data_IF_256931033423
#
_entry.id   IF_256931033423
#
_cell.length_a   1.000
_cell.length_b   1.000
_cell.length_c   1.000
_cell.angle_alpha   90.00
_cell.angle_beta   90.00
_cell.angle_gamma   90.00
#
_symmetry.space_group_name_H-M   'P 1'
#
loop_
_entity.id
_entity.type
_entity.pdbx_description
1 polymer ?
#
# COMPACT_ATOMS: atom_id res chain seq x y z
N UNK A 1 4.84 14.26 17.58
CA UNK A 1 5.04 13.29 16.12
C UNK A 1 5.31 14.20 15.73
N UNK A 2 6.25 13.71 14.68
CA UNK A 2 7.42 14.64 14.19
C UNK A 2 6.29 14.80 12.17
N UNK A 3 6.08 15.93 12.61
CA UNK A 3 5.22 16.28 11.41
C UNK A 3 6.19 16.34 10.05
N UNK A 4 5.77 15.34 9.35
CA UNK A 4 7.01 15.88 8.11
C UNK A 4 6.41 16.50 6.95
N UNK A 5 6.98 17.55 7.21
CA UNK A 5 6.74 18.97 6.30
C UNK A 5 6.98 18.65 5.32
N UNK A 6 7.58 17.94 4.32
CA UNK A 6 7.72 17.44 3.00
C UNK A 6 6.99 16.57 2.87
N UNK A 7 6.11 15.86 3.21
CA UNK A 7 4.96 15.18 3.00
C UNK A 7 4.27 16.16 3.04
N UNK A 8 3.71 16.78 3.46
CA UNK A 8 2.61 17.69 3.78
C UNK A 8 3.07 18.68 2.29
N UNK A 9 3.81 19.36 1.98
CA UNK A 9 4.05 20.35 1.11
C UNK A 9 3.62 19.06 -0.15
N UNK A 10 3.90 18.15 -0.37
CA UNK A 10 3.68 17.45 -1.46
C UNK A 10 2.37 17.17 -1.67
N UNK A 11 1.52 16.97 -0.15
CA UNK A 11 -0.02 16.68 -0.28
C UNK A 11 -0.31 18.21 -0.87
N UNK A 12 -0.19 19.57 -0.88
CA UNK A 12 -0.67 20.60 -1.23
C UNK A 12 -0.35 20.74 -2.53
N UNK A 13 0.45 20.33 -3.05
CA UNK A 13 0.84 20.47 -4.51
C UNK A 13 0.06 19.64 -5.52
N UNK A 14 0.24 18.12 -4.43
CA UNK A 14 -1.02 17.42 -5.22
C UNK A 14 -2.29 17.81 -5.09
N UNK A 15 -2.86 18.33 -4.32
CA UNK A 15 -4.18 18.79 -4.07
C UNK A 15 -4.46 20.20 -4.70
N UNK A 16 -3.49 21.23 -5.16
CA UNK A 16 -3.41 21.97 -6.51
C UNK A 16 -3.60 21.94 -7.69
N UNK A 17 -2.76 20.62 -7.90
CA UNK A 17 -3.13 20.17 -9.37
C UNK A 17 -4.76 19.27 -9.25
N UNK A 18 -4.64 18.49 -8.21
CA UNK A 18 -6.45 17.52 -8.28
C UNK A 18 -7.77 18.84 -8.23
N UNK A 19 -7.44 20.02 -7.96
CA UNK A 19 -8.20 21.26 -7.87
C UNK A 19 -8.23 21.71 -8.84
N UNK A 20 -7.41 21.74 -9.62
CA UNK A 20 -7.29 22.59 -10.94
C UNK A 20 -7.29 23.95 -10.97
N UNK A 21 -6.21 24.49 -9.87
CA UNK A 21 -6.00 25.36 -9.30
C UNK A 21 -5.01 26.28 -10.16
N UNK A 22 -4.96 27.29 -10.49
CA UNK A 22 -3.92 27.63 -11.49
C UNK A 22 -2.90 28.18 -10.20
N UNK A 23 -1.84 28.97 -10.84
CA UNK A 23 -0.66 29.53 -9.69
C UNK A 23 -1.01 30.80 -8.98
N UNK A 24 -1.81 31.67 -9.24
CA UNK A 24 -2.13 32.65 -8.83
C UNK A 24 -2.94 32.55 -8.55
N UNK A 25 -4.52 31.77 -8.23
CA UNK A 25 -5.39 31.64 -7.45
C UNK A 25 -5.08 30.49 -5.98
N UNK A 26 -3.87 29.42 -6.31
CA UNK A 26 -3.43 29.03 -5.58
C UNK A 26 -2.22 29.88 -4.18
N UNK A 27 -1.33 31.08 -4.87
CA UNK A 27 -1.46 31.84 -4.13
C UNK A 27 -1.66 32.71 -3.09
N UNK A 28 -3.00 33.41 -3.67
CA UNK A 28 -4.30 33.87 -3.26
C UNK A 28 -4.57 33.32 -2.05
N UNK A 29 -5.04 31.99 -1.86
CA UNK A 29 -5.28 30.88 -1.37
C UNK A 29 -4.52 30.79 0.07
N UNK A 30 -2.77 30.42 -0.32
CA UNK A 30 -2.13 30.36 0.65
C UNK A 30 -1.48 31.98 1.50
N UNK A 31 -1.83 32.99 0.34
CA UNK A 31 -1.96 34.40 0.84
C UNK A 31 -2.77 34.74 2.16
N UNK A 32 -3.94 34.22 1.83
CA UNK A 32 -5.66 34.31 2.63
C UNK A 32 -5.37 33.54 3.95
N UNK A 33 -5.04 32.38 3.91
CA UNK A 33 -4.77 31.13 5.32
C UNK A 33 -3.50 31.47 6.21
N UNK A 34 -2.54 32.24 5.53
CA UNK A 34 -1.21 31.97 6.12
C UNK A 34 -0.30 33.44 6.04
N UNK A 35 -0.80 34.35 5.41
CA UNK A 35 -0.34 35.53 5.40
C UNK A 35 0.95 35.23 3.91
N UNK A 36 1.20 34.47 3.60
CA UNK A 36 2.51 33.62 2.70
C UNK A 36 2.21 33.19 1.73
N UNK A 37 3.07 33.67 0.44
CA UNK A 37 2.32 33.19 -0.89
C UNK A 37 3.36 31.86 -1.27
N UNK A 38 3.84 31.29 -0.11
CA UNK A 38 5.00 29.90 -0.49
C UNK A 38 4.95 29.07 0.35
N UNK A 39 4.83 27.66 0.36
CA UNK A 39 4.84 26.46 1.51
C UNK A 39 6.48 26.67 1.76
N UNK A 40 7.51 26.85 1.33
CA UNK A 40 9.01 26.63 1.79
C UNK A 40 8.74 28.11 2.62
N UNK A 41 8.11 29.13 3.09
CA UNK A 41 7.66 29.98 4.19
C UNK A 41 7.21 29.61 5.10
N UNK A 42 6.64 28.43 5.02
CA UNK A 42 5.47 28.01 6.11
C UNK A 42 6.14 26.87 7.11
N UNK A 43 5.63 27.57 8.43
CA UNK A 43 6.20 26.30 9.54
C UNK A 43 4.69 25.54 9.34
N UNK A 44 4.75 24.08 10.01
CA UNK A 44 4.04 22.80 9.84
C UNK A 44 2.81 22.81 10.54
N UNK A 45 2.52 23.90 11.67
CA UNK A 45 1.08 24.29 11.76
C UNK A 45 0.08 24.86 11.02
N UNK A 46 1.42 25.98 9.85
CA UNK A 46 0.68 26.87 8.51
C UNK A 46 0.36 25.79 7.29
N UNK A 47 1.29 24.77 7.23
CA UNK A 47 1.08 23.84 6.35
C UNK A 47 -0.39 22.89 6.60
N UNK A 48 -0.26 22.29 7.87
CA UNK A 48 -1.53 21.78 8.28
C UNK A 48 -2.41 22.19 7.93
N UNK A 49 -2.81 23.68 7.96
CA UNK A 49 -3.89 24.33 8.03
C UNK A 49 -4.50 24.74 6.73
N UNK A 50 -3.25 25.40 5.94
CA UNK A 50 -3.86 24.94 4.49
C UNK A 50 -4.10 23.39 3.94
N UNK A 51 -3.33 22.30 4.22
CA UNK A 51 -4.24 21.31 3.73
C UNK A 51 -5.16 21.22 4.34
N UNK A 52 -5.46 21.30 5.92
CA UNK A 52 -7.32 21.09 5.67
C UNK A 52 -8.25 22.28 5.50
N UNK A 53 -8.22 23.17 4.99
CA UNK A 53 -8.54 24.04 4.24
C UNK A 53 -9.09 23.79 2.86
N UNK A 54 -7.91 23.17 2.04
CA UNK A 54 -8.05 22.17 0.88
C UNK A 54 -8.93 20.82 1.22
N UNK A 55 -8.81 20.52 1.84
CA UNK A 55 -9.87 19.37 2.41
C UNK A 55 -11.30 19.64 2.31
N UNK A 56 -11.59 20.94 3.06
CA UNK A 56 -12.54 21.10 3.14
C UNK A 56 -13.32 21.74 2.15
N UNK A 57 -12.28 22.35 1.09
CA UNK A 57 -12.96 22.69 0.21
C UNK A 57 -13.35 21.55 -1.48
N UNK A 58 -12.99 20.27 -0.97
CA UNK A 58 -12.79 19.02 -1.52
C UNK A 58 -11.84 18.49 -2.26
N UNK A 59 -10.60 18.50 -1.37
CA UNK A 59 -9.71 17.71 -2.04
C UNK A 59 -9.50 16.27 -1.29
N UNK A 60 -9.87 15.18 -1.59
CA UNK A 60 -10.19 14.04 -1.38
C UNK A 60 -8.36 13.12 -1.51
N UNK A 61 -8.19 13.06 -0.28
CA UNK A 61 -6.75 12.34 -0.50
C UNK A 61 -6.91 10.97 -0.49
N UNK A 62 -7.26 10.43 -2.03
CA UNK A 62 -7.00 9.14 -2.90
C UNK A 62 -5.80 8.41 -1.68
N UNK A 63 -5.79 7.16 -1.08
CA UNK A 63 -5.05 6.28 -0.62
C UNK A 63 -4.75 5.85 -2.19
N UNK A 64 -3.06 5.90 -1.87
CA UNK A 64 -1.99 5.48 -3.17
C UNK A 64 -2.50 4.29 -3.39
N UNK A 65 -3.06 4.18 -5.34
CA UNK A 65 -3.22 3.06 -5.88
C UNK A 65 -2.41 1.58 -5.45
N UNK A 66 -2.45 0.98 -4.56
CA UNK A 66 -1.35 0.24 -4.81
C UNK A 66 -0.82 -0.57 -6.40
N UNK A 67 0.10 0.02 -6.67
CA UNK A 67 0.76 -0.36 -8.06
C UNK A 67 0.06 -2.04 -8.47
N UNK A 68 -0.98 -2.19 -9.09
CA UNK A 68 -1.24 -3.34 -9.81
C UNK A 68 0.19 -3.36 -10.45
N UNK A 69 0.82 -4.64 -10.43
CA UNK A 69 2.13 -5.51 -11.07
C UNK A 69 1.69 -6.22 -12.46
N UNK A 70 1.94 -5.13 -13.29
CA UNK A 70 1.94 -5.29 -14.59
C UNK A 70 2.74 -6.59 -14.79
N UNK A 71 3.31 -6.95 -13.99
CA UNK A 71 4.53 -8.60 -14.12
C UNK A 71 3.67 -9.73 -14.27
N UNK A 72 4.12 -10.42 -15.96
CA UNK A 72 3.23 -12.05 -16.00
C UNK A 72 3.81 -12.87 -15.17
N UNK A 73 2.13 -13.03 -14.82
CA UNK A 73 1.96 -14.29 -13.60
C UNK A 73 2.95 -15.39 -14.60
N UNK A 74 3.30 -16.08 -13.14
CA UNK A 74 4.32 -17.47 -13.36
C UNK A 74 2.88 -18.48 -13.28
N UNK A 75 3.07 -19.64 -14.92
CA UNK A 75 1.67 -20.08 -15.14
C UNK A 75 1.81 -21.70 -15.02
N UNK A 76 3.05 -22.32 -14.21
CA UNK A 76 3.29 -23.31 -13.83
C UNK A 76 2.33 -24.18 -12.71
N UNK A 77 1.77 -25.25 -13.18
CA UNK A 77 0.55 -25.98 -11.95
C UNK A 77 1.39 -25.67 -10.47
N UNK A 78 2.44 -25.88 -9.85
CA UNK A 78 2.56 -25.17 -8.56
C UNK A 78 2.31 -23.55 -8.05
N UNK A 79 2.82 -22.58 -9.11
CA UNK A 79 2.64 -21.49 -9.10
C UNK A 79 1.01 -21.16 -8.86
N UNK A 80 -0.22 -21.76 -9.90
CA UNK A 80 -1.37 -21.83 -9.20
C UNK A 80 -1.93 -22.12 -8.27
N UNK A 81 -1.10 -23.17 -7.65
CA UNK A 81 -1.33 -24.05 -6.21
C UNK A 81 -1.10 -23.15 -5.28
N UNK A 82 -0.04 -22.34 -5.23
CA UNK A 82 0.58 -21.39 -4.65
C UNK A 82 -0.59 -20.57 -3.85
N UNK A 83 -1.03 -19.36 -5.44
CA UNK A 83 -2.45 -18.53 -5.46
C UNK A 83 -3.49 -19.08 -4.72
N UNK A 84 -4.08 -20.31 -5.38
CA UNK A 84 -5.04 -20.72 -4.50
C UNK A 84 -5.43 -20.96 -3.57
N UNK A 85 -3.92 -21.23 -2.48
CA UNK A 85 -3.73 -21.80 -1.08
C UNK A 85 -4.01 -20.45 -0.45
N UNK A 86 -3.40 -19.52 -0.84
CA UNK A 86 -3.47 -17.78 -0.69
C UNK A 86 -4.70 -16.97 -0.83
N UNK A 87 -5.29 -17.45 -1.76
CA UNK A 87 -6.57 -16.44 -1.88
C UNK A 87 -7.72 -17.72 -0.90
N UNK A 88 -7.49 -19.24 -0.80
CA UNK A 88 -8.11 -19.70 0.30
C UNK A 88 -7.92 -18.97 1.59
N UNK A 89 -6.80 -19.31 2.04
CA UNK A 89 -6.34 -18.48 3.16
C UNK A 89 -7.11 -16.98 3.67
N UNK A 90 -7.22 -16.19 2.51
CA UNK A 90 -7.47 -14.65 2.49
C UNK A 90 -9.02 -15.19 3.18
N UNK A 91 -9.32 -15.81 2.36
CA UNK A 91 -11.25 -16.11 2.39
C UNK A 91 -11.65 -16.56 4.00
N UNK A 92 -10.91 -17.39 4.71
CA UNK A 92 -10.52 -18.19 6.03
C UNK A 92 -10.27 -17.30 6.98
N UNK A 93 -9.79 -15.62 6.43
CA UNK A 93 -9.32 -14.33 7.10
C UNK A 93 -7.36 -14.98 8.07
N UNK A 94 -7.21 -15.48 7.29
CA UNK A 94 -6.10 -15.75 7.95
C UNK A 94 -4.93 -14.76 7.91
N UNK A 95 -5.02 -14.28 6.80
CA UNK A 95 -4.41 -13.61 5.26
C UNK A 95 -4.91 -12.41 5.06
N UNK A 96 -4.73 -10.89 5.23
CA UNK A 96 -4.75 -9.50 5.19
C UNK A 96 -5.15 -9.25 3.97
N UNK A 97 -4.12 -9.30 3.13
CA UNK A 97 -3.94 -9.00 1.85
C UNK A 97 -4.04 -9.92 0.56
N UNK A 98 -4.73 -9.94 -0.33
CA UNK A 98 -4.88 -11.31 -1.15
C UNK A 98 -3.76 -11.00 -2.55
N UNK A 99 -3.16 -10.25 -2.36
CA UNK A 99 -2.31 -9.35 -3.54
C UNK A 99 -1.67 -10.50 -3.92
N UNK A 100 -0.82 -10.78 -5.11
CA UNK A 100 -0.09 -11.64 -5.96
C UNK A 100 1.22 -10.85 -5.05
N UNK A 101 1.40 -9.90 -5.21
CA UNK A 101 2.37 -8.99 -4.08
C UNK A 101 3.21 -9.72 -3.20
N UNK A 102 1.43 -9.88 -1.64
CA UNK A 102 1.97 -9.93 -0.67
C UNK A 102 2.23 -11.78 -0.59
N UNK A 103 2.03 -12.63 -1.70
CA UNK A 103 2.28 -13.57 -1.91
C UNK A 103 3.61 -14.15 -1.96
N UNK A 104 4.11 -13.13 -3.24
CA UNK A 104 5.04 -13.02 -3.50
C UNK A 104 6.51 -12.86 -2.67
N UNK A 105 6.17 -11.75 -1.56
CA UNK A 105 7.11 -11.31 -0.49
C UNK A 105 6.92 -12.15 0.53
N UNK A 106 5.80 -13.10 0.55
CA UNK A 106 5.88 -14.51 1.76
C UNK A 106 6.60 -15.27 1.12
N UNK A 107 6.84 -15.49 -0.15
CA UNK A 107 7.23 -16.60 -0.67
C UNK A 107 9.09 -16.40 -0.64
N UNK A 108 9.58 -15.26 -1.42
CA UNK A 108 10.81 -14.57 -1.01
C UNK A 108 11.08 -14.91 0.21
N UNK A 109 10.18 -14.42 1.30
CA UNK A 109 10.51 -14.71 2.65
C UNK A 109 11.41 -16.20 3.22
N UNK A 110 10.27 -16.85 2.40
CA UNK A 110 10.71 -18.60 2.85
C UNK A 110 11.50 -19.25 1.77
N UNK A 111 11.90 -18.98 0.47
CA UNK A 111 12.92 -19.73 -0.16
C UNK A 111 13.79 -18.66 -0.50
N UNK A 112 14.16 -17.79 -0.31
CA UNK A 112 15.09 -16.64 -1.00
C UNK A 112 14.83 -16.40 -2.21
N UNK A 113 13.54 -16.70 -3.43
CA UNK A 113 13.73 -16.38 -4.39
C UNK A 113 12.54 -15.34 -5.24
N UNK A 114 13.50 -13.92 -5.54
CA UNK A 114 12.72 -13.00 -5.78
C UNK A 114 11.26 -13.10 -6.26
N UNK A 115 10.52 -14.22 -7.60
CA UNK A 115 9.89 -14.28 -8.02
C UNK A 115 9.81 -15.55 -8.34
N UNK A 116 8.39 -16.02 -8.21
CA UNK A 116 7.68 -17.19 -8.57
C UNK A 116 8.04 -17.72 -9.91
N UNK A 117 8.14 -16.89 -11.06
CA UNK A 117 8.20 -17.31 -12.37
C UNK A 117 9.72 -18.05 -12.45
N UNK A 118 10.97 -17.90 -11.62
CA UNK A 118 12.03 -18.47 -11.28
C UNK A 118 11.93 -19.57 -10.12
N UNK A 119 10.80 -19.87 -8.95
CA UNK A 119 10.99 -20.82 -8.23
C UNK A 119 10.91 -22.26 -9.01
N UNK A 120 11.71 -23.20 -8.34
CA UNK A 120 12.42 -24.56 -8.89
C UNK A 120 10.93 -25.34 -7.85
N UNK A 121 11.36 -26.34 -8.62
CA UNK A 121 10.44 -27.46 -8.05
C UNK A 121 9.92 -27.72 -6.40
N UNK A 122 11.47 -28.09 -5.89
CA UNK A 122 11.81 -28.28 -4.84
C UNK A 122 11.34 -27.12 -4.08
N UNK A 123 11.57 -25.51 -4.58
CA UNK A 123 11.55 -24.55 -3.63
C UNK A 123 9.91 -24.74 -3.30
N UNK A 124 9.07 -24.97 -4.68
CA UNK A 124 7.96 -24.43 -4.69
C UNK A 124 6.86 -25.57 -3.83
N UNK A 125 7.19 -26.41 -4.03
CA UNK A 125 6.72 -28.27 -2.81
C UNK A 125 7.09 -27.34 -1.56
N UNK A 126 8.59 -26.91 -0.94
CA UNK A 126 8.43 -26.66 -0.09
C UNK A 126 7.44 -25.62 0.52
N UNK A 127 7.14 -24.63 -0.29
CA UNK A 127 6.68 -23.48 -0.02
C UNK A 127 5.19 -23.75 0.14
N UNK A 128 4.65 -24.79 -0.56
CA UNK A 128 3.39 -25.14 -0.59
C UNK A 128 2.86 -25.99 0.60
N UNK A 129 3.66 -27.30 1.39
CA UNK A 129 3.86 -27.74 2.53
C UNK A 129 3.89 -26.49 3.71
N UNK A 130 4.78 -25.55 3.85
CA UNK A 130 4.81 -24.65 4.37
C UNK A 130 3.39 -23.47 4.57
N UNK A 131 2.52 -23.24 3.60
CA UNK A 131 1.62 -22.73 3.76
C UNK A 131 0.31 -23.78 4.32
N UNK A 132 0.58 -24.66 3.81
CA UNK A 132 -0.77 -25.71 4.66
C UNK A 132 -0.89 -25.98 6.32
N UNK A 133 0.71 -26.07 6.53
CA UNK A 133 1.11 -26.20 8.12
C UNK A 133 1.09 -24.75 8.92
N UNK A 134 1.22 -23.62 7.96
CA UNK A 134 0.73 -22.25 8.75
C UNK A 134 -1.00 -22.17 8.54
N UNK A 135 -1.79 -22.41 7.32
CA UNK A 135 -3.09 -22.56 7.58
C UNK A 135 -3.93 -23.17 8.90
N UNK A 136 -2.96 -24.68 8.59
CA UNK A 136 -3.82 -25.63 9.78
C UNK A 136 -3.56 -24.82 11.13
N UNK A 137 -2.67 -24.61 11.58
CA UNK A 137 -2.13 -23.74 12.98
C UNK A 137 -2.61 -22.80 13.16
N UNK A 138 -3.42 -21.96 12.79
CA UNK A 138 -4.12 -20.58 12.50
C UNK A 138 -6.06 -21.28 12.26
N UNK A 139 -6.09 -22.04 12.14
CA UNK A 139 -7.58 -23.05 11.59
C UNK A 139 -7.47 -23.71 13.06
N UNK A 140 -6.49 -24.16 13.84
CA UNK A 140 -6.53 -24.91 14.99
C UNK A 140 -6.65 -23.99 16.24
N UNK A 141 -5.98 -22.45 16.04
CA UNK A 141 -6.28 -21.33 16.24
C UNK A 141 -7.58 -20.78 16.44
N UNK A 142 -7.90 -20.67 15.51
CA UNK A 142 -9.46 -20.30 15.33
C UNK A 142 -10.78 -21.10 16.02
N UNK A 143 -10.46 -22.19 15.61
CA UNK A 143 -11.39 -23.20 16.67
C UNK A 143 -11.15 -23.58 17.76
N UNK A 144 -10.11 -22.71 18.91
CA UNK A 144 -9.77 -22.94 20.05
C UNK A 144 -9.31 -23.75 20.58
N UNK A 145 -8.01 -25.02 19.34
CA UNK A 145 -7.99 -26.03 19.58
C UNK A 145 -6.09 -25.62 20.12
N UNK A 146 -6.40 -25.57 21.36
CA UNK A 146 -4.84 -25.34 21.25
C UNK A 146 -4.13 -26.49 22.38
#
# INVERSE_FOLDING_TARGET
>A
MKTNRARIIQFIHIAKSQMGMDTDTYRQMLLSITGKTSTSDMNPGQLNKVLAAMKAKGFVVKPARKARTTRPLADYPQAKKLRALWLEMYAQGIVRDNSEEALRRWVKRETKVDGLRWLESDKASMAIERLKNWQERELKKLRGET
#
